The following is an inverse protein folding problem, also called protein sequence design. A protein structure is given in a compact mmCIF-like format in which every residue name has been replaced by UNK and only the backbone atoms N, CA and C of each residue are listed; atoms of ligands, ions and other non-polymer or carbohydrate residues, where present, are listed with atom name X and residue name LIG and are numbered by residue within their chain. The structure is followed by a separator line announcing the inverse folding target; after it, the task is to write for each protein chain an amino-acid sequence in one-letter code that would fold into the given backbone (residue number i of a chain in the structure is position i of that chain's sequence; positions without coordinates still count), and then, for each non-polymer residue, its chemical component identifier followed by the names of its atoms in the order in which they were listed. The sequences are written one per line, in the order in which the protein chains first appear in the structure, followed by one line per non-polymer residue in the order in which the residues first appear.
data_IF_930503276934
#
_entry.id   IF_930503276934
#
_cell.length_a   1.000
_cell.length_b   1.000
_cell.length_c   1.000
_cell.angle_alpha   90.00
_cell.angle_beta   90.00
_cell.angle_gamma   90.00
#
_symmetry.space_group_name_H-M   'P 1'
#
loop_
_entity.id
_entity.type
_entity.pdbx_description
1 polymer ?
#
# COMPACT_ATOMS: atom_id res chain seq x y z
N UNK A 1 11.47 8.01 19.73
CA UNK A 1 10.04 7.37 18.86
C UNK A 1 10.99 7.12 17.44
N UNK A 2 10.85 5.95 17.08
CA UNK A 2 11.01 5.75 15.56
C UNK A 2 10.68 6.71 14.82
N UNK A 3 11.08 7.01 13.51
CA UNK A 3 10.20 7.56 12.54
C UNK A 3 8.98 6.83 12.47
N UNK A 4 8.67 5.25 12.38
CA UNK A 4 8.10 4.63 12.07
C UNK A 4 6.71 4.62 13.08
N UNK A 5 7.33 4.78 14.57
CA UNK A 5 6.38 5.03 15.24
C UNK A 5 5.78 6.40 15.68
N UNK A 6 6.56 7.54 15.10
CA UNK A 6 5.96 8.79 15.04
C UNK A 6 4.84 8.85 13.71
N UNK A 7 5.10 8.01 12.67
CA UNK A 7 4.14 7.86 11.54
C UNK A 7 3.42 7.75 12.00
N UNK A 8 2.98 5.96 12.45
CA UNK A 8 2.19 5.28 13.24
C UNK A 8 0.97 6.31 13.88
N UNK A 9 1.65 7.36 14.91
CA UNK A 9 0.79 8.11 15.43
C UNK A 9 0.33 8.94 14.80
N UNK A 10 0.65 9.23 13.30
CA UNK A 10 0.07 10.31 12.56
C UNK A 10 -1.16 9.53 11.83
N UNK A 11 -0.99 8.64 11.57
CA UNK A 11 -1.89 7.49 10.84
C UNK A 11 -3.18 7.55 11.60
N UNK A 12 -3.17 7.50 12.95
CA UNK A 12 -4.04 7.08 13.76
C UNK A 12 -5.09 7.88 14.16
N UNK A 13 -4.67 9.41 14.17
CA UNK A 13 -5.09 10.24 14.06
C UNK A 13 -5.99 10.91 12.77
N UNK A 14 -5.68 10.26 11.36
CA UNK A 14 -6.46 10.39 10.52
C UNK A 14 -8.12 10.18 10.59
N UNK A 15 -8.79 10.47 9.99
CA UNK A 15 -10.22 10.03 9.73
C UNK A 15 -10.42 8.52 8.76
N UNK A 16 -11.11 7.62 8.62
CA UNK A 16 -10.75 6.53 7.97
C UNK A 16 -10.58 7.20 6.28
N UNK A 17 -11.62 8.10 6.24
CA UNK A 17 -11.57 8.51 4.65
C UNK A 17 -10.11 8.90 4.14
N UNK A 18 -9.38 10.00 4.88
CA UNK A 18 -8.47 10.00 4.65
C UNK A 18 -7.32 9.17 4.81
N UNK A 19 -7.65 8.31 5.25
CA UNK A 19 -6.79 6.87 5.62
C UNK A 19 -6.76 5.80 4.33
N UNK A 20 -8.21 6.06 3.80
CA UNK A 20 -8.30 5.16 2.42
C UNK A 20 -7.43 5.87 1.27
N UNK A 21 -7.65 7.28 1.16
CA UNK A 21 -7.08 7.89 0.48
C UNK A 21 -5.43 8.16 0.44
N UNK A 22 -4.73 8.30 1.42
CA UNK A 22 -3.60 7.96 1.69
C UNK A 22 -2.90 6.69 1.39
N UNK A 23 -3.71 5.79 0.75
CA UNK A 23 -3.09 4.37 0.85
C UNK A 23 -3.38 4.50 -1.00
N UNK A 24 -4.21 4.77 -1.64
CA UNK A 24 -4.33 4.84 -3.22
C UNK A 24 -2.98 5.89 -3.44
N UNK A 25 -3.08 7.34 -3.01
CA UNK A 25 -1.67 7.55 -2.85
C UNK A 25 -0.65 6.79 -2.80
N UNK A 26 -0.06 6.36 -2.04
CA UNK A 26 1.28 5.53 -1.62
C UNK A 26 1.42 4.44 -3.01
N UNK A 27 0.12 3.49 -3.11
CA UNK A 27 0.00 2.96 -4.30
C UNK A 27 0.40 3.44 -5.03
N UNK A 28 0.22 4.41 -5.72
CA UNK A 28 0.10 5.48 -7.17
C UNK A 28 1.85 5.85 -6.83
N UNK A 29 2.59 6.49 -5.71
CA UNK A 29 3.87 6.63 -5.79
C UNK A 29 4.69 5.27 -6.09
N UNK A 30 4.22 3.99 -5.68
CA UNK A 30 4.50 3.10 -5.91
C UNK A 30 4.88 2.44 -6.83
N UNK A 31 4.17 2.72 -8.27
CA UNK A 31 4.06 3.18 -9.55
C UNK A 31 2.88 2.50 -9.90
N UNK A 32 2.56 1.68 -9.28
CA UNK A 32 0.84 1.42 -9.71
C UNK A 32 -0.30 2.89 -9.82
N UNK A 33 -1.21 2.22 -11.13
CA UNK A 33 -1.92 3.29 -11.78
C UNK A 33 -1.66 3.35 -12.78
N UNK A 34 -2.59 4.23 -13.93
CA UNK A 34 -2.41 4.42 -14.91
C UNK A 34 -1.69 5.21 -16.07
N UNK A 35 -1.33 5.55 -17.19
CA UNK A 35 -0.76 6.88 -16.98
C UNK A 35 -1.53 8.14 -17.30
N UNK A 36 -3.32 7.71 -17.20
CA UNK A 36 -3.99 9.19 -16.55
C UNK A 36 -4.14 8.74 -14.89
N UNK A 37 -3.96 8.00 -14.26
CA UNK A 37 -4.15 8.07 -12.74
C UNK A 37 -2.99 8.92 -12.30
N UNK A 38 -3.01 10.13 -11.52
CA UNK A 38 -2.12 10.81 -10.68
C UNK A 38 -2.42 10.19 -9.26
N UNK A 39 -1.47 11.53 -8.54
CA UNK A 39 -1.67 11.24 -6.95
C UNK A 39 -2.98 11.77 -6.03
N UNK A 40 -3.72 12.66 -7.25
CA UNK A 40 -4.82 13.29 -7.07
C UNK A 40 -5.93 12.67 -7.38
N UNK A 41 -5.67 11.56 -7.97
CA UNK A 41 -6.94 10.82 -8.79
C UNK A 41 -7.37 10.31 -7.66
N UNK A 42 -8.43 10.84 -6.84
CA UNK A 42 -8.91 9.49 -6.21
C UNK A 42 -10.09 8.52 -6.92
N UNK A 43 -9.96 7.67 -6.82
CA UNK A 43 -10.37 6.24 -6.92
C UNK A 43 -11.77 6.48 -6.92
N UNK A 44 -12.87 6.34 -8.03
CA UNK A 44 -14.48 5.85 -7.51
C UNK A 44 -14.10 5.49 -6.31
N UNK A 45 -15.23 5.62 -5.20
CA UNK A 45 -15.53 4.73 -4.33
C UNK A 45 -16.47 3.53 -4.76
N UNK A 46 -15.76 2.55 -4.92
CA UNK A 46 -17.12 1.23 -5.32
C UNK A 46 -17.87 1.76 -3.99
N UNK A 47 -19.12 1.65 -4.20
CA UNK A 47 -20.59 1.52 -3.04
C UNK A 47 -20.72 0.15 -2.51
N UNK A 48 -19.59 -0.67 -2.77
CA UNK A 48 -19.94 -1.96 -2.42
C UNK A 48 -18.94 -2.62 -1.02
N UNK A 49 -19.94 -2.71 -0.13
CA UNK A 49 -19.30 -3.14 1.55
C UNK A 49 -17.98 -3.58 0.97
N UNK A 50 -16.73 -3.62 1.36
CA UNK A 50 -15.54 -3.88 1.87
C UNK A 50 -13.96 -3.76 0.45
N UNK A 51 -14.91 -2.75 -0.61
CA UNK A 51 -13.71 -2.35 -1.52
C UNK A 51 -13.67 -0.73 -1.45
N UNK A 52 -12.73 -0.42 -0.65
CA UNK A 52 -12.39 1.31 -0.63
C UNK A 52 -11.94 1.95 -1.51
N UNK A 53 -11.02 1.47 -2.54
CA UNK A 53 -10.54 1.76 -3.80
C UNK A 53 -10.64 0.78 -4.83
N UNK A 54 -10.11 1.44 -6.10
CA UNK A 54 -9.50 0.41 -7.16
C UNK A 54 -8.38 0.99 -8.19
N UNK A 55 -6.74 0.27 -8.06
CA UNK A 55 -5.79 0.94 -8.93
C UNK A 55 -5.33 0.19 -9.89
N UNK A 56 -5.13 0.89 -10.70
CA UNK A 56 -4.33 -0.62 -11.76
C UNK A 56 -3.29 -1.16 -11.60
N UNK A 57 -2.91 -1.92 -11.61
CA UNK A 57 -1.46 -3.08 -11.34
C UNK A 57 -0.93 -2.21 -12.90
N UNK A 58 -1.26 -1.87 -13.86
CA UNK A 58 -0.08 -1.51 -14.92
C UNK A 58 -0.52 -0.42 -15.35
N UNK A 59 0.39 0.53 -16.22
CA UNK A 59 0.46 1.98 -16.56
C UNK A 59 -0.78 1.90 -17.99
N UNK A 60 -1.14 0.68 -18.76
CA UNK A 60 -2.50 0.75 -19.92
C UNK A 60 -3.49 0.25 -19.01
N UNK A 61 -3.69 -0.20 -17.32
CA UNK A 61 -5.12 -0.41 -17.40
C UNK A 61 -5.49 -1.94 -17.34
N UNK A 62 -4.66 -2.90 -17.94
CA UNK A 62 -4.94 -4.40 -18.05
C UNK A 62 -5.44 -4.71 -17.11
N UNK A 63 -4.90 -4.79 -15.83
CA UNK A 63 -5.53 -5.58 -14.65
C UNK A 63 -5.24 -4.47 -13.31
N UNK A 64 -6.65 -4.84 -12.68
CA UNK A 64 -6.45 -4.01 -11.47
C UNK A 64 -6.48 -4.88 -10.17
N UNK A 65 -5.93 -3.63 -9.48
CA UNK A 65 -5.63 -4.14 -7.86
C UNK A 65 -7.33 -3.42 -7.03
N UNK A 66 -7.93 -4.59 -6.44
CA UNK A 66 -9.11 -3.71 -5.24
C UNK A 66 -8.52 -3.45 -4.03
N UNK A 67 -8.86 -2.70 -3.53
CA UNK A 67 -7.95 -1.90 -2.14
C UNK A 67 -8.97 -2.28 -0.85
N UNK A 68 -8.64 -2.87 0.12
CA UNK A 68 -9.60 -2.67 1.34
C UNK A 68 -8.39 -1.90 2.65
N UNK A 69 -8.62 -1.02 3.18
CA UNK A 69 -7.75 -0.54 4.35
C UNK A 69 -8.93 -0.43 5.64
N UNK A 70 -8.02 -0.59 6.36
CA UNK A 70 -8.51 -0.33 8.20
C UNK A 70 -7.96 0.04 8.97
N UNK A 71 -8.36 1.07 9.43
CA UNK A 71 -7.40 1.88 10.48
C UNK A 71 -8.19 1.44 11.40
N UNK A 72 -7.46 0.36 12.58
CA UNK A 72 -7.57 0.30 13.85
C UNK A 72 -6.76 0.29 14.58
N UNK A 73 -6.94 0.52 16.04
CA UNK A 73 -5.80 0.72 16.92
C UNK A 73 -4.68 -0.35 16.53
N UNK A 74 -3.35 0.11 16.82
CA UNK A 74 -2.12 -0.76 15.87
C UNK A 74 -1.93 -1.45 17.01
N UNK A 75 -2.21 -1.81 18.54
CA UNK A 75 -2.48 -3.16 19.06
C UNK A 75 -3.38 -4.19 18.84
N UNK A 76 -4.22 -3.91 18.03
CA UNK A 76 -5.56 -5.16 17.57
C UNK A 76 -4.85 -5.85 16.69
N UNK A 77 -5.85 -7.18 16.49
CA UNK A 77 -5.63 -8.33 15.21
C UNK A 77 -6.65 -7.87 14.11
N UNK A 78 -6.21 -8.60 13.10
CA UNK A 78 -6.82 -8.70 11.69
C UNK A 78 -6.70 -10.30 11.60
N UNK A 79 -8.62 -10.50 11.91
CA UNK A 79 -8.46 -12.28 11.78
C UNK A 79 -8.91 -12.63 10.73
N UNK A 80 -9.00 -13.94 10.34
CA UNK A 80 -9.74 -14.55 9.61
C UNK A 80 -10.79 -14.32 8.90
N UNK A 81 -12.12 -13.74 9.48
CA UNK A 81 -13.53 -13.49 9.41
C UNK A 81 -12.93 -12.56 8.17
N UNK A 82 -11.94 -11.05 8.70
CA UNK A 82 -12.02 -9.71 7.93
C UNK A 82 -11.54 -10.38 6.53
N UNK A 83 -10.76 -11.52 6.23
CA UNK A 83 -10.18 -11.88 4.85
C UNK A 83 -11.46 -12.11 4.03
N UNK A 84 -12.15 -12.91 5.05
CA UNK A 84 -13.15 -14.20 4.50
C UNK A 84 -13.88 -12.91 3.59
N UNK A 85 -14.46 -12.07 4.46
CA UNK A 85 -15.01 -11.10 3.96
C UNK A 85 -14.48 -10.22 2.71
N UNK A 86 -13.24 -9.86 2.85
CA UNK A 86 -12.60 -9.08 1.68
C UNK A 86 -12.63 -10.14 -0.02
N UNK A 87 -12.52 -11.48 0.72
CA UNK A 87 -12.50 -12.24 -0.50
C UNK A 87 -13.72 -12.45 -1.17
N UNK A 88 -14.44 -12.64 -0.50
CA UNK A 88 -15.98 -12.17 -0.80
C UNK A 88 -16.41 -11.16 -1.82
N UNK A 89 -16.19 -10.22 -1.13
CA UNK A 89 -16.17 -8.82 -1.90
C UNK A 89 -15.28 -8.56 -3.40
N UNK A 90 -13.81 -9.56 -3.25
CA UNK A 90 -13.53 -9.21 -4.87
C UNK A 90 -14.10 -10.63 -5.56
N UNK A 91 -14.71 -11.50 -5.33
CA UNK A 91 -15.65 -12.35 -6.10
C UNK A 91 -16.18 -11.85 -6.55
N UNK A 92 -17.29 -11.20 -5.90
CA UNK A 92 -18.43 -10.60 -6.39
C UNK A 92 -18.45 -9.24 -7.06
N UNK A 93 -17.28 -8.29 -7.47
CA UNK A 93 -16.68 -7.97 -8.18
C UNK A 93 -16.24 -8.50 -9.36
N UNK A 94 -15.77 -10.00 -9.51
CA UNK A 94 -15.07 -10.73 -10.49
C UNK A 94 -13.43 -10.17 -10.36
N UNK A 95 -13.09 -9.70 -8.86
CA UNK A 95 -12.13 -9.39 -9.26
C UNK A 95 -11.02 -10.03 -8.44
N UNK A 96 -9.34 -10.44 -9.34
CA UNK A 96 -8.58 -11.59 -9.29
C UNK A 96 -7.32 -11.42 -8.66
N UNK A 97 -7.11 -9.88 -7.60
CA UNK A 97 -6.24 -9.19 -7.27
C UNK A 97 -6.70 -8.28 -6.01
N UNK A 98 -6.26 -8.42 -4.73
CA UNK A 98 -6.42 -7.60 -3.90
C UNK A 98 -5.71 -7.06 -2.79
N UNK A 99 -5.87 -6.10 -2.23
CA UNK A 99 -4.86 -5.60 -1.19
C UNK A 99 -5.49 -5.51 -0.07
N UNK A 100 -4.69 -5.70 0.98
CA UNK A 100 -5.73 -5.62 2.34
C UNK A 100 -4.66 -4.77 3.55
N UNK A 101 -4.96 -3.33 3.56
CA UNK A 101 -3.90 -2.81 4.44
C UNK A 101 -4.63 -1.98 5.61
N UNK A 102 -3.84 -2.81 6.69
CA UNK A 102 -4.19 -1.89 8.18
C UNK A 102 -3.27 -1.48 9.05
N UNK A 103 -3.52 -0.70 9.83
CA UNK A 103 -2.61 0.04 10.87
C UNK A 103 -2.51 -0.93 11.97
N UNK A 104 -2.84 -2.34 11.86
CA UNK A 104 -3.08 -3.06 12.85
C UNK A 104 -2.08 -4.23 12.43
N UNK A 105 -2.32 -5.67 13.52
CA UNK A 105 -1.94 -6.93 12.87
C UNK A 105 -2.37 -7.76 11.98
N UNK A 106 -1.93 -9.01 11.53
CA UNK A 106 -2.59 -9.76 10.96
C UNK A 106 -2.53 -10.97 11.80
N UNK A 107 -3.49 -11.62 12.48
CA UNK A 107 -3.22 -12.95 12.99
C UNK A 107 -2.56 -14.44 11.88
N UNK A 108 -1.81 -15.69 12.27
CA UNK A 108 -1.51 -16.32 11.82
C UNK A 108 -2.31 -17.08 10.68
N UNK A 109 -3.77 -17.23 11.20
CA UNK A 109 -5.18 -17.76 10.51
C UNK A 109 -5.54 -16.91 9.46
N UNK A 110 -5.69 -15.58 9.62
CA UNK A 110 -5.65 -14.20 8.32
C UNK A 110 -4.45 -14.70 7.13
N UNK A 111 -3.13 -14.44 7.36
CA UNK A 111 -2.60 -14.67 7.20
C UNK A 111 -2.21 -16.12 6.19
N UNK A 112 -2.22 -17.56 6.72
CA UNK A 112 -2.91 -18.90 6.07
C UNK A 112 -3.85 -18.68 5.18
N UNK A 113 -4.95 -18.28 5.55
CA UNK A 113 -5.75 -18.05 4.53
C UNK A 113 -5.67 -17.15 3.26
N UNK A 114 -5.09 -16.32 3.49
CA UNK A 114 -4.96 -15.47 2.10
C UNK A 114 -3.73 -16.15 1.56
N UNK A 115 -2.74 -16.75 1.91
CA UNK A 115 -1.90 -17.30 0.86
C UNK A 115 -2.34 -18.96 0.42
N UNK A 116 -3.39 -19.17 0.82
CA UNK A 116 -4.35 -20.54 0.36
C UNK A 116 -5.08 -20.02 -0.77
N UNK A 117 -5.18 -18.88 -1.25
CA UNK A 117 -6.17 -18.71 -2.22
C UNK A 117 -5.83 -18.45 -3.54
N UNK A 118 -6.91 -19.85 -4.41
CA UNK A 118 -6.50 -20.14 -5.74
C UNK A 118 -6.50 -19.37 -7.25
N UNK A 119 -7.63 -18.54 -6.52
CA UNK A 119 -8.38 -17.68 -8.00
C UNK A 119 -8.30 -16.24 -7.63
N UNK A 120 -7.70 -15.41 -6.33
CA UNK A 120 -7.49 -14.58 -5.99
C UNK A 120 -6.47 -14.36 -5.19
N UNK A 121 -5.40 -13.55 -5.75
CA UNK A 121 -4.47 -12.77 -4.93
C UNK A 121 -4.83 -12.03 -4.11
N UNK A 122 -4.41 -12.06 -2.70
CA UNK A 122 -4.45 -11.44 -2.02
C UNK A 122 -3.73 -11.09 -0.69
N UNK A 123 -2.60 -9.89 -1.00
CA UNK A 123 -1.45 -9.31 0.01
C UNK A 123 -2.25 -8.99 0.97
N UNK A 124 -1.61 -9.33 1.60
CA UNK A 124 -1.48 -8.44 3.48
C UNK A 124 -0.33 -7.19 3.48
N UNK A 125 -0.94 -6.33 3.89
CA UNK A 125 0.22 -5.01 4.62
C UNK A 125 -0.16 -4.98 5.83
N UNK A 126 0.39 -5.20 7.03
CA UNK A 126 0.24 -4.65 8.71
C UNK A 126 0.61 -3.19 8.65
N UNK A 127 0.55 -3.00 10.06
CA UNK A 127 1.28 -1.26 10.36
C UNK A 127 2.46 -1.23 10.31
N UNK A 128 3.37 -2.19 10.51
CA UNK A 128 4.86 -2.37 10.81
C UNK A 128 5.33 -1.89 8.46
N UNK A 129 4.37 -2.69 7.99
CA UNK A 129 5.06 -2.88 6.65
C UNK A 129 4.64 -1.78 6.14
N UNK A 130 3.11 -0.80 6.35
CA UNK A 130 2.60 0.13 5.67
C UNK A 130 3.55 1.15 6.16
N UNK A 131 3.74 1.59 7.26
CA UNK A 131 4.94 2.43 7.68
C UNK A 131 6.65 2.91 7.16
N UNK A 132 6.92 1.25 6.19
CA UNK A 132 7.91 0.95 5.97
C UNK A 132 8.10 1.66 4.61
N UNK A 133 7.29 0.88 3.70
CA UNK A 133 6.52 1.25 2.41
C UNK A 133 6.46 2.79 2.46
N UNK A 134 5.95 3.65 3.70
CA UNK A 134 5.99 5.27 3.34
C UNK A 134 7.08 5.85 3.81
N UNK A 135 8.15 5.55 4.36
CA UNK A 135 8.97 5.71 4.54
C UNK A 135 9.80 5.38 3.41
N UNK A 136 10.25 4.91 2.63
CA UNK A 136 10.52 4.37 1.57
C UNK A 136 10.29 4.76 0.46
N UNK A 137 9.32 5.48 -0.10
CA UNK A 137 8.72 6.33 -0.98
C UNK A 137 8.15 7.88 -0.66
N UNK A 138 8.73 8.40 0.26
CA UNK A 138 9.12 9.39 1.22
C UNK A 138 7.24 9.83 0.77
N UNK A 139 6.38 9.14 1.25
CA UNK A 139 5.02 9.65 1.92
C UNK A 139 4.66 9.87 3.52
N UNK A 140 4.40 11.22 3.79
CA UNK A 140 4.00 11.26 5.06
C UNK A 140 5.36 12.03 5.50
N UNK A 141 6.59 11.74 4.85
CA UNK A 141 8.12 11.84 5.28
C UNK A 141 8.68 12.87 4.02
N UNK A 142 9.59 13.98 4.68
CA UNK A 142 10.31 14.44 3.87
C UNK A 142 11.54 14.41 3.92
N UNK A 143 13.14 14.22 3.17
CA UNK A 143 14.46 14.29 3.24
C UNK A 143 14.85 15.54 4.01
N UNK A 144 15.56 15.36 4.96
CA UNK A 144 16.20 16.62 5.72
C UNK A 144 17.36 16.84 5.31
N UNK A 145 18.16 15.79 4.76
CA UNK A 145 19.76 15.77 4.57
C UNK A 145 19.90 14.51 4.19
N UNK A 146 20.90 14.88 2.82
CA UNK A 146 21.35 14.05 2.00
C UNK A 146 22.63 14.00 1.68
N UNK A 147 23.80 12.60 1.85
CA UNK A 147 25.27 12.57 1.86
C UNK A 147 25.68 12.31 0.28
N UNK A 148 26.52 12.99 -0.30
CA UNK A 148 26.95 12.45 -1.38
C UNK A 148 28.61 11.76 -1.26
N UNK A 149 28.45 10.33 -1.51
CA UNK A 149 30.22 10.20 -1.54
C UNK A 149 30.57 9.85 -3.06
N UNK A 150 31.87 10.99 -2.90
CA UNK A 150 32.19 10.84 -4.69
C UNK A 150 33.91 9.62 -4.57
N UNK A 151 34.19 9.14 -5.89
CA UNK A 151 35.66 8.83 -5.86
C UNK A 151 35.97 9.71 -7.40
N UNK A 152 37.04 9.38 -7.41
CA UNK A 152 37.81 9.12 -9.00
C UNK A 152 37.52 7.63 -9.60
N UNK A 153 37.20 9.09 -10.81
CA UNK A 153 36.52 8.38 -12.32
C UNK A 153 37.50 7.94 -12.93
N UNK A 154 37.92 6.91 -12.75
CA UNK A 154 40.16 6.79 -13.39
C UNK A 154 39.55 6.70 -15.22
N UNK A 155 38.43 5.96 -15.29
CA UNK A 155 37.80 5.93 -16.63
C UNK A 155 37.74 7.10 -17.32
N UNK A 156 37.44 8.21 -16.89
CA UNK A 156 37.50 9.70 -17.20
C UNK A 156 38.90 10.43 -17.97
N UNK A 157 39.98 9.28 -16.75
CA UNK A 157 41.39 10.16 -17.49
C UNK A 157 41.96 8.92 -18.14
N UNK A 158 41.88 7.99 -18.75
CA UNK A 158 42.17 6.77 -19.32
C UNK A 158 41.73 6.91 -20.98
N UNK A 159 40.34 7.53 -20.79
CA UNK A 159 39.76 8.23 -22.36
C UNK A 159 40.85 8.93 -23.05
N UNK A 160 41.29 9.24 -23.97
CA UNK A 160 42.25 10.20 -24.88
C UNK A 160 41.35 11.08 -24.79
N UNK A 161 41.59 12.37 -23.50
CA UNK A 161 41.49 13.50 -23.95
C UNK A 161 41.63 14.21 -24.84
#
# INVERSE_FOLDING_TARGET
LSLADSLMSELLKMTPYDFENLIVRLLIKMGYGTLKQNESAVTQKSGDEGIDGIVSADKFGFDSIYIQAKKWRSDTTVGRPEIQRFLGALAGQGATKGIFITTAHFSKEATAFAEKQLHQKIVLVDGNQLTELMIEYNLGVSVVETYVVKRVDYDFFNDDL
#
